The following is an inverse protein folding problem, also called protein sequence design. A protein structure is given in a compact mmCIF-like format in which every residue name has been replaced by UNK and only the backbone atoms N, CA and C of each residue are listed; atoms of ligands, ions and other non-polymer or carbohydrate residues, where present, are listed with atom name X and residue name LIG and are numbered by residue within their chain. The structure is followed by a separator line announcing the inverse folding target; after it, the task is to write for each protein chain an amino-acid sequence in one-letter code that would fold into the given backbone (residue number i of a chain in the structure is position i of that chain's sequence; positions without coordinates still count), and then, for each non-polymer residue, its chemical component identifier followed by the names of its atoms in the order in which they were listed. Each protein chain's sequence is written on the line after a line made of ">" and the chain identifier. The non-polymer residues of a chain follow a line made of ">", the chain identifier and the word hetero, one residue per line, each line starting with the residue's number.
data_IF_575948802914
#
_entry.id   IF_575948802914
#
_cell.length_a   1.000
_cell.length_b   1.000
_cell.length_c   1.000
_cell.angle_alpha   90.00
_cell.angle_beta   90.00
_cell.angle_gamma   90.00
#
_symmetry.space_group_name_H-M   'P 1'
#
loop_
_entity.id
_entity.type
_entity.pdbx_description
1 polymer ?
#
# COMPACT_ATOMS: atom_id res chain seq x y z
N UNK A 1 -25.01 28.17 -10.17
CA UNK A 1 -24.36 27.17 -10.92
C UNK A 1 -23.25 27.42 -11.09
N UNK A 2 -22.71 28.30 -10.93
CA UNK A 2 -20.58 28.59 -11.13
C UNK A 2 -19.98 27.71 -9.90
N UNK A 3 -20.32 28.29 -8.71
CA UNK A 3 -19.50 27.46 -7.36
C UNK A 3 -19.98 26.00 -7.30
N UNK A 4 -20.60 25.49 -8.23
CA UNK A 4 -20.85 24.00 -7.72
C UNK A 4 -19.89 23.51 -8.97
N UNK A 5 -19.80 23.66 -9.83
CA UNK A 5 -18.60 23.40 -10.88
C UNK A 5 -17.29 23.80 -10.51
N UNK A 6 -17.09 24.82 -9.63
CA UNK A 6 -15.80 25.53 -9.04
C UNK A 6 -15.39 24.38 -8.21
N UNK A 7 -16.23 23.93 -7.35
CA UNK A 7 -15.95 22.96 -6.08
C UNK A 7 -15.18 21.35 -6.74
N UNK A 8 -16.61 21.22 -8.01
CA UNK A 8 -15.88 19.83 -8.71
C UNK A 8 -14.22 19.87 -9.19
N UNK A 9 -14.70 21.07 -9.78
CA UNK A 9 -13.15 21.48 -10.50
C UNK A 9 -11.56 21.07 -9.19
N UNK A 10 -12.03 21.80 -8.11
CA UNK A 10 -11.03 21.79 -7.21
C UNK A 10 -10.76 20.28 -6.74
N UNK A 11 -11.56 19.64 -6.20
CA UNK A 11 -12.06 18.36 -6.10
C UNK A 11 -10.72 17.61 -6.80
N UNK A 12 -11.05 17.87 -8.14
CA UNK A 12 -10.18 16.71 -8.97
C UNK A 12 -9.39 17.29 -9.72
N UNK A 13 -8.90 18.35 -9.57
CA UNK A 13 -7.33 18.96 -9.49
C UNK A 13 -6.53 18.54 -7.65
N UNK A 14 -7.11 18.52 -6.89
CA UNK A 14 -6.70 17.64 -5.39
C UNK A 14 -6.45 16.25 -5.57
N UNK A 15 -7.52 15.64 -6.27
CA UNK A 15 -7.41 14.16 -6.39
C UNK A 15 -6.19 13.79 -7.37
N UNK A 16 -6.11 14.37 -8.38
CA UNK A 16 -4.90 14.29 -9.33
C UNK A 16 -3.81 14.77 -8.75
N UNK A 17 -3.41 15.62 -7.95
CA UNK A 17 -2.19 16.00 -7.22
C UNK A 17 -1.79 14.85 -6.36
N UNK A 18 -2.45 14.21 -5.64
CA UNK A 18 -2.71 13.12 -5.14
C UNK A 18 -1.68 11.92 -5.57
N UNK A 19 -3.00 11.60 -6.62
CA UNK A 19 -2.76 10.53 -8.10
C UNK A 19 -1.32 10.99 -8.28
N UNK A 20 -0.79 11.58 -8.84
CA UNK A 20 0.77 11.76 -9.33
C UNK A 20 1.33 11.17 -8.10
N UNK A 21 1.41 11.86 -6.83
CA UNK A 21 2.16 11.63 -5.63
C UNK A 21 2.13 10.34 -5.73
N UNK A 22 1.07 9.66 -5.36
CA UNK A 22 0.95 7.91 -5.36
C UNK A 22 1.57 6.74 -5.96
N UNK A 23 1.76 7.93 -7.81
CA UNK A 23 2.38 7.35 -8.69
C UNK A 23 3.52 7.25 -8.69
N UNK A 24 4.26 8.46 -8.15
CA UNK A 24 5.93 8.12 -7.91
C UNK A 24 5.90 7.04 -6.71
N UNK A 25 5.04 7.24 -5.71
CA UNK A 25 5.70 6.02 -4.43
C UNK A 25 5.36 4.96 -5.01
N UNK A 26 4.52 4.11 -5.68
CA UNK A 26 4.50 3.00 -6.11
C UNK A 26 5.76 2.48 -7.21
N UNK A 27 6.69 3.13 -7.93
CA UNK A 27 8.00 3.23 -8.52
C UNK A 27 8.86 3.54 -7.60
N UNK A 28 9.03 4.18 -6.61
CA UNK A 28 10.06 4.15 -5.50
C UNK A 28 10.32 2.88 -5.04
N UNK A 29 11.29 2.09 -5.35
CA UNK A 29 12.16 1.11 -4.35
C UNK A 29 11.92 1.13 -2.73
N UNK A 30 11.96 0.00 -2.13
CA UNK A 30 12.01 0.50 -0.68
C UNK A 30 13.36 0.49 -0.47
N UNK A 31 13.81 1.38 0.36
CA UNK A 31 15.00 1.68 0.95
C UNK A 31 15.54 1.43 2.45
N UNK A 32 16.37 0.52 1.99
CA UNK A 32 15.98 -0.11 3.80
C UNK A 32 17.92 -0.74 3.93
N UNK A 33 18.30 -0.46 4.83
CA UNK A 33 19.74 -0.34 5.01
C UNK A 33 19.54 -2.17 6.20
N UNK A 34 18.40 -2.25 6.50
CA UNK A 34 17.86 -3.49 7.57
C UNK A 34 18.03 -5.05 6.79
N UNK A 35 18.59 -5.37 7.61
CA UNK A 35 18.69 -6.88 7.54
C UNK A 35 17.67 -7.53 7.73
N UNK A 36 17.29 -8.82 7.16
CA UNK A 36 15.89 -8.89 7.79
C UNK A 36 16.58 -10.60 8.12
N UNK A 37 16.11 -10.82 9.02
CA UNK A 37 16.44 -12.43 9.70
C UNK A 37 15.35 -13.45 9.21
N UNK A 38 15.51 -14.61 9.09
CA UNK A 38 14.25 -15.53 9.24
C UNK A 38 13.42 -15.62 10.54
N UNK A 39 12.53 -15.69 9.92
CA UNK A 39 10.98 -15.42 10.77
C UNK A 39 10.51 -14.35 10.82
N UNK A 40 11.31 -12.94 10.23
CA UNK A 40 10.85 -11.79 10.11
C UNK A 40 9.05 -11.51 9.58
N UNK A 41 8.73 -11.28 10.00
CA UNK A 41 6.98 -10.50 9.28
C UNK A 41 7.59 -9.38 8.13
N UNK A 42 7.23 -9.35 7.46
CA UNK A 42 7.45 -8.17 6.25
C UNK A 42 6.08 -7.71 5.24
N UNK A 43 6.08 -6.90 4.33
CA UNK A 43 5.64 -6.55 3.73
C UNK A 43 5.63 -6.99 2.23
N UNK A 44 5.64 -7.17 0.83
CA UNK A 44 6.39 -6.95 -0.16
C UNK A 44 5.42 -6.20 -1.33
N UNK A 45 6.14 -5.57 -1.65
CA UNK A 45 5.82 -4.66 -2.62
C UNK A 45 6.25 -5.28 -4.07
N UNK A 46 4.88 -5.16 -4.49
CA UNK A 46 4.56 -5.78 -5.89
C UNK A 46 5.54 -4.40 -7.01
N UNK A 47 6.11 -4.94 -7.63
CA UNK A 47 6.78 -4.18 -8.85
C UNK A 47 5.92 -4.86 -10.23
N UNK A 48 5.43 -6.04 -10.29
CA UNK A 48 4.73 -6.24 -11.38
C UNK A 48 3.17 -5.80 -11.87
N UNK A 49 3.18 -5.79 -13.74
CA UNK A 49 2.13 -4.91 -13.77
C UNK A 49 1.08 -5.58 -13.12
N UNK A 50 -0.29 -4.64 -12.99
CA UNK A 50 -1.13 -5.34 -12.47
C UNK A 50 -1.23 -5.52 -10.86
N UNK A 51 -0.46 -5.51 -10.40
CA UNK A 51 -0.11 -5.31 -8.52
C UNK A 51 0.80 -4.51 -8.33
N UNK A 52 1.23 -3.22 -9.14
CA UNK A 52 1.74 -1.99 -8.58
C UNK A 52 1.01 -1.11 -7.68
N UNK A 53 1.60 -1.16 -6.50
CA UNK A 53 1.23 -0.13 -5.29
C UNK A 53 0.30 -1.51 -4.65
N UNK A 54 0.29 -2.36 -4.47
CA UNK A 54 0.13 -3.60 -3.65
C UNK A 54 1.09 -3.76 -2.81
N UNK A 55 0.89 -4.33 -1.49
CA UNK A 55 1.89 -5.03 -0.31
C UNK A 55 1.15 -6.16 -0.06
N UNK A 56 2.08 -7.13 -0.11
CA UNK A 56 1.57 -8.43 0.49
C UNK A 56 2.53 -8.65 1.66
N UNK A 57 1.58 -9.39 2.23
CA UNK A 57 2.46 -9.92 4.29
C UNK A 57 2.77 -11.44 3.62
N UNK A 58 3.98 -11.43 4.29
CA UNK A 58 5.24 -12.45 4.07
C UNK A 58 5.70 -13.06 5.36
N UNK A 59 6.96 -13.62 5.51
CA UNK A 59 7.68 -14.43 6.40
C UNK A 59 8.75 -14.36 5.79
N UNK A 60 10.08 -14.57 6.01
CA UNK A 60 11.37 -14.16 5.73
C UNK A 60 12.03 -16.05 5.75
N UNK A 61 12.01 -16.50 5.02
CA UNK A 61 12.83 -17.94 5.38
C UNK A 61 14.18 -17.95 5.41
N UNK A 62 14.74 -17.36 4.19
CA UNK A 62 16.35 -17.24 4.50
C UNK A 62 17.22 -16.58 3.72
N UNK A 63 18.11 -15.40 3.80
CA UNK A 63 18.75 -14.59 3.18
C UNK A 63 19.19 -15.83 1.83
N UNK A 64 19.53 -15.30 0.88
CA UNK A 64 20.03 -15.94 -0.75
C UNK A 64 21.41 -15.81 -0.79
N UNK A 65 22.78 -15.71 -0.95
CA UNK A 65 23.53 -15.54 -1.47
C UNK A 65 24.19 -14.14 -0.63
N UNK A 66 24.74 -13.65 -1.42
CA UNK A 66 25.66 -12.36 -1.39
C UNK A 66 24.99 -11.07 -1.76
N UNK A 67 24.08 -11.22 -2.68
CA UNK A 67 23.48 -10.53 -3.21
C UNK A 67 22.22 -10.11 -2.12
N UNK A 68 21.48 -8.86 -1.63
CA UNK A 68 20.65 -9.18 -0.35
C UNK A 68 19.28 -9.61 -0.94
N UNK A 69 19.04 -10.66 -1.69
CA UNK A 69 17.66 -11.13 -2.23
C UNK A 69 17.28 -12.73 -1.02
N UNK A 70 15.97 -12.13 -0.78
CA UNK A 70 15.32 -13.21 0.40
C UNK A 70 14.12 -14.12 -0.34
N UNK A 71 14.47 -15.09 0.45
CA UNK A 71 12.96 -16.00 -0.12
C UNK A 71 12.12 -16.03 1.24
N UNK A 72 10.92 -15.61 0.50
CA UNK A 72 10.12 -15.30 1.46
C UNK A 72 8.42 -16.71 1.24
N UNK A 73 8.12 -16.41 2.16
CA UNK A 73 6.80 -17.25 2.04
C UNK A 73 5.25 -15.97 2.78
N UNK A 74 5.05 -16.15 1.34
CA UNK A 74 3.59 -15.23 1.55
C UNK A 74 2.10 -15.63 2.41
N UNK A 75 1.62 -14.81 3.51
CA UNK A 75 0.72 -15.58 4.27
C UNK A 75 -1.04 -16.22 3.52
N UNK A 76 -1.01 -14.90 2.45
CA UNK A 76 -2.24 -15.82 2.41
C UNK A 76 -2.35 -15.90 0.84
N UNK A 77 -1.45 -16.23 0.12
CA UNK A 77 -0.66 -16.44 -1.57
C UNK A 77 -0.89 -17.89 -1.05
N UNK A 78 -1.44 -18.80 -2.24
CA UNK A 78 -1.01 -20.21 -3.22
C UNK A 78 -0.81 -20.59 -4.29
N UNK A 79 -0.44 -20.82 -4.14
CA UNK A 79 0.02 -21.74 -5.63
C UNK A 79 -1.27 -22.22 -6.38
N UNK A 80 -1.27 -22.53 -7.54
CA UNK A 80 -2.92 -22.98 -8.18
C UNK A 80 -3.33 -24.67 -7.50
N UNK A 81 -2.84 -24.75 -6.77
CA UNK A 81 -3.59 -26.03 -6.44
C UNK A 81 -4.10 -26.20 -4.98
N UNK A 82 -4.40 -24.20 -4.29
CA UNK A 82 -5.04 -23.47 -3.73
C UNK A 82 -4.43 -24.55 -2.46
N UNK A 83 -3.40 -24.87 -2.29
CA UNK A 83 -3.05 -25.24 -0.59
C UNK A 83 -1.95 -25.02 -0.14
N UNK A 84 -0.68 -25.29 -1.11
CA UNK A 84 0.46 -24.85 -1.03
C UNK A 84 1.03 -23.12 -0.65
N UNK A 85 1.27 -22.85 0.30
CA UNK A 85 1.08 -21.46 0.24
C UNK A 85 2.76 -21.05 -1.12
N UNK A 86 2.16 -19.96 -1.13
CA UNK A 86 3.19 -19.11 -2.37
C UNK A 86 4.34 -18.54 -1.68
N UNK A 87 5.65 -19.37 -2.18
CA UNK A 87 7.10 -19.22 -2.07
C UNK A 87 7.99 -18.16 -3.66
N UNK A 88 8.68 -17.14 -3.03
CA UNK A 88 9.10 -16.40 -3.98
C UNK A 88 10.39 -15.73 -3.76
N UNK A 89 11.26 -15.52 -4.60
CA UNK A 89 12.23 -14.89 -4.40
C UNK A 89 12.00 -13.40 -5.20
N UNK A 90 12.95 -12.94 -3.61
CA UNK A 90 12.18 -11.09 -3.47
C UNK A 90 13.91 -10.20 -3.33
N UNK A 91 13.61 -8.79 -3.97
CA UNK A 91 14.95 -8.32 -4.10
C UNK A 91 14.23 -7.02 -2.37
N UNK A 92 15.90 -7.11 -1.69
CA UNK A 92 15.50 -6.34 -0.57
C UNK A 92 14.70 -4.53 -1.15
N UNK A 93 14.90 -4.12 -2.09
CA UNK A 93 14.02 -3.11 -2.80
C UNK A 93 12.76 -3.00 -3.23
N UNK A 94 12.27 -4.76 -2.75
CA UNK A 94 10.64 -4.76 -2.59
C UNK A 94 9.95 -5.28 -1.71
N UNK A 95 10.65 -5.37 -0.35
CA UNK A 95 10.35 -5.44 1.03
C UNK A 95 11.03 -4.11 2.06
N UNK A 96 9.92 -4.47 2.81
CA UNK A 96 9.57 -3.12 3.99
C UNK A 96 9.23 -3.87 5.23
N UNK A 97 9.54 -3.86 6.51
CA UNK A 97 8.86 -4.13 7.70
C UNK A 97 6.94 -4.10 7.55
N UNK A 98 6.40 -4.48 8.53
CA UNK A 98 5.15 -4.45 8.69
C UNK A 98 5.02 -3.29 9.48
N UNK A 99 3.50 -2.64 8.98
CA UNK A 99 3.64 -0.74 9.09
C UNK A 99 3.50 -0.93 10.35
N UNK A 100 3.67 -0.44 11.90
CA UNK A 100 2.57 -0.08 12.98
C UNK A 100 0.99 0.59 12.75
N UNK A 101 0.68 -0.45 13.71
CA UNK A 101 -0.96 -0.30 13.82
C UNK A 101 -1.43 1.19 14.02
N UNK A 102 -1.90 2.29 13.60
CA UNK A 102 -2.32 3.22 14.16
C UNK A 102 -3.74 3.22 14.32
N UNK A 103 -3.89 3.44 16.05
CA UNK A 103 -5.62 3.34 16.15
C UNK A 103 -6.17 4.14 15.92
N UNK A 104 -8.04 4.04 15.25
CA UNK A 104 -8.31 4.63 14.43
C UNK A 104 -9.20 5.98 15.22
N UNK A 105 -9.15 5.29 16.68
CA UNK A 105 -9.58 6.57 17.83
C UNK A 105 -8.63 8.05 17.83
N UNK A 106 -7.25 7.77 17.32
CA UNK A 106 -6.44 8.75 17.62
C UNK A 106 -6.32 9.52 15.94
N UNK A 107 -7.09 9.66 15.01
CA UNK A 107 -6.68 9.87 13.87
C UNK A 107 -8.21 9.59 12.70
N UNK A 108 -9.49 10.05 12.95
CA UNK A 108 -10.72 9.93 11.68
C UNK A 108 -9.98 10.19 10.36
N UNK A 109 -10.12 9.18 9.32
CA UNK A 109 -9.84 9.38 8.06
C UNK A 109 -10.60 10.15 7.54
N UNK A 110 -10.35 11.17 6.51
CA UNK A 110 -10.99 12.00 6.05
C UNK A 110 -10.39 12.14 4.12
N UNK A 111 -11.86 12.69 3.72
CA UNK A 111 -11.02 12.81 2.32
C UNK A 111 -9.51 13.55 1.74
N UNK A 112 -9.07 12.84 0.59
CA UNK A 112 -7.76 13.06 0.46
C UNK A 112 -6.50 12.43 1.39
N UNK A 113 -7.36 11.62 2.33
CA UNK A 113 -6.15 10.65 3.11
C UNK A 113 -5.37 10.05 2.15
N UNK A 114 -4.80 9.42 1.70
CA UNK A 114 -3.89 8.17 1.21
C UNK A 114 -3.51 7.39 2.30
N UNK A 115 -4.62 6.11 1.66
CA UNK A 115 -5.05 4.49 2.46
C UNK A 115 -4.42 3.81 1.68
N UNK A 116 -3.71 2.96 2.83
CA UNK A 116 -3.86 1.17 1.72
C UNK A 116 -5.27 0.14 2.01
N UNK A 117 -6.20 0.08 1.32
CA UNK A 117 -6.56 -0.84 1.25
C UNK A 117 -7.02 -2.08 1.08
N UNK A 118 -7.49 -3.19 2.25
CA UNK A 118 -6.73 -4.61 2.37
C UNK A 118 -8.10 -5.55 1.10
N UNK A 119 -7.68 -5.82 0.17
CA UNK A 119 -8.33 -6.60 -1.31
C UNK A 119 -7.70 -7.09 -2.09
N UNK A 120 -8.21 -8.72 -2.35
CA UNK A 120 -7.40 -9.55 -3.50
C UNK A 120 -6.47 -9.93 -2.33
N UNK A 121 -6.00 -10.31 -0.78
CA UNK A 121 -4.91 -11.18 -0.20
C UNK A 121 -4.10 -9.53 -0.24
N UNK A 122 -4.24 -8.50 -0.37
CA UNK A 122 -2.93 -7.62 -0.15
C UNK A 122 -3.34 -5.86 0.40
N UNK A 123 -2.41 -5.49 0.16
CA UNK A 123 -3.03 -3.58 0.73
C UNK A 123 -2.83 -2.86 -0.34
N UNK A 124 -3.80 -2.20 -1.33
CA UNK A 124 -3.37 -1.43 -2.00
C UNK A 124 -3.79 0.04 -1.62
N UNK A 125 -2.63 1.05 -2.44
CA UNK A 125 -2.55 1.99 -2.07
C UNK A 125 -3.39 3.07 -2.75
N UNK A 126 -4.58 3.69 -2.21
CA UNK A 126 -5.64 4.74 -3.04
C UNK A 126 -5.77 6.39 -1.92
N UNK A 127 -6.67 6.58 -2.67
CA UNK A 127 -6.76 8.23 -2.11
C UNK A 127 -8.47 7.81 -1.22
N UNK A 128 -8.64 8.37 -0.44
CA UNK A 128 -10.26 8.72 -0.09
C UNK A 128 -10.70 9.96 -0.95
N UNK A 129 -11.50 9.80 -2.06
CA UNK A 129 -12.19 11.03 -2.53
C UNK A 129 -13.29 10.99 -1.90
N UNK A 130 -14.27 10.49 -1.17
CA UNK A 130 -15.52 11.02 -0.43
C UNK A 130 -15.71 9.74 0.83
N UNK A 131 -16.45 10.56 1.94
CA UNK A 131 -16.97 9.74 2.60
C UNK A 131 -18.43 9.68 2.04
N UNK A 132 -19.05 8.08 2.36
CA UNK A 132 -20.67 7.71 2.21
C UNK A 132 -20.81 7.01 3.07
N UNK A 133 -21.64 7.68 4.11
CA UNK A 133 -22.03 6.89 5.35
C UNK A 133 -21.32 6.99 6.18
N UNK A 134 -21.23 5.74 6.62
CA UNK A 134 -20.19 5.27 7.39
C UNK A 134 -18.59 4.39 6.65
N UNK A 135 -18.66 4.15 5.57
CA UNK A 135 -18.04 3.80 4.31
C UNK A 135 -16.98 5.19 3.42
N UNK A 136 -15.99 4.08 2.66
CA UNK A 136 -15.28 5.46 2.02
C UNK A 136 -14.64 5.09 0.55
N UNK A 137 -15.01 6.17 -0.31
CA UNK A 137 -14.76 5.79 -1.61
C UNK A 137 -13.54 5.68 -1.92
N UNK A 138 -12.78 5.00 -2.30
CA UNK A 138 -10.88 4.97 -2.51
C UNK A 138 -10.89 5.52 -4.16
N UNK A 139 -10.14 5.73 -4.73
CA UNK A 139 -9.35 5.95 -5.83
C UNK A 139 -8.17 4.96 -5.90
N UNK A 140 -8.47 4.37 -6.89
CA UNK A 140 -7.17 3.70 -7.40
C UNK A 140 -6.28 4.36 -8.16
N UNK A 141 -4.84 5.14 -8.29
CA UNK A 141 -4.37 5.52 -9.67
C UNK A 141 -3.99 4.68 -10.52
N UNK A 142 -3.37 3.97 -9.79
CA UNK A 142 -2.92 2.49 -10.95
C UNK A 142 -3.84 1.68 -12.07
N UNK A 143 -5.20 1.58 -11.44
CA UNK A 143 -5.68 1.23 -11.91
C UNK A 143 -6.84 1.66 -12.81
N UNK A 144 -6.56 2.94 -11.85
CA UNK A 144 -8.29 4.16 -12.33
C UNK A 144 -9.22 3.58 -11.56
N UNK A 145 -9.48 2.87 -11.36
CA UNK A 145 -10.53 2.03 -10.60
C UNK A 145 -11.45 2.96 -8.96
N UNK A 146 -12.52 3.22 -9.01
CA UNK A 146 -12.81 4.09 -7.35
C UNK A 146 -13.95 3.36 -6.89
N UNK A 147 -13.79 2.00 -5.74
CA UNK A 147 -14.67 1.60 -5.22
C UNK A 147 -15.48 2.17 -3.81
N UNK A 148 -16.02 1.25 -3.37
CA UNK A 148 -16.59 1.86 -1.87
C UNK A 148 -15.84 0.64 -0.69
N UNK A 149 -15.68 0.58 0.03
CA UNK A 149 -14.70 -0.04 1.40
C UNK A 149 -15.58 0.34 2.72
N UNK A 150 -15.74 -0.44 3.25
CA UNK A 150 -16.25 -0.45 4.95
C UNK A 150 -14.34 0.12 5.55
N UNK A 151 -14.68 1.06 6.46
CA UNK A 151 -13.54 1.48 7.34
C UNK A 151 -12.56 0.48 7.92
N UNK A 152 -13.06 -0.97 8.21
CA UNK A 152 -12.42 -1.86 8.48
C UNK A 152 -11.54 -2.04 7.27
N UNK A 153 -11.72 -2.16 6.51
CA UNK A 153 -10.22 -2.41 4.86
C UNK A 153 -9.88 -1.44 4.84
N UNK A 154 -9.27 -0.20 5.78
CA UNK A 154 -8.63 1.04 5.50
C UNK A 154 -7.70 0.84 6.74
N UNK A 155 -6.49 1.40 6.17
CA UNK A 155 -5.17 1.45 6.98
C UNK A 155 -4.83 2.71 6.81
N UNK A 156 -4.40 4.26 7.18
CA UNK A 156 -3.06 4.89 6.69
C UNK A 156 -2.24 4.84 6.07
N UNK A 157 -2.10 5.22 5.05
CA UNK A 157 -0.89 4.50 4.10
C UNK A 157 0.64 4.91 4.77
N UNK A 158 1.82 4.49 5.13
CA UNK A 158 3.04 4.47 5.61
C UNK A 158 3.95 4.25 4.51
N UNK A 159 5.00 5.18 4.13
CA UNK A 159 6.21 4.67 3.34
C UNK A 159 6.88 4.25 4.56
N UNK A 160 8.06 2.89 4.09
CA UNK A 160 9.52 2.86 4.74
C UNK A 160 10.61 3.83 3.97
N UNK A 161 11.17 4.57 4.99
CA UNK A 161 12.52 5.26 4.28
C UNK A 161 13.30 5.54 5.55
N UNK A 162 14.76 5.39 5.03
CA UNK A 162 15.63 5.44 6.34
C UNK A 162 15.53 4.84 7.51
N UNK A 163 15.07 3.76 7.55
CA UNK A 163 14.86 3.19 8.72
C UNK A 163 13.44 3.77 9.69
N UNK A 164 12.53 4.40 9.13
CA UNK A 164 11.69 4.69 10.07
C UNK A 164 9.96 4.68 8.63
N UNK A 165 9.24 4.80 9.56
CA UNK A 165 7.73 4.83 8.70
C UNK A 165 7.61 6.34 9.07
N UNK A 166 7.44 6.64 7.82
CA UNK A 166 6.63 8.07 7.16
C UNK A 166 5.40 8.05 6.56
N UNK A 167 4.63 9.30 6.89
CA UNK A 167 3.44 9.19 6.12
C UNK A 167 3.63 10.16 5.00
N UNK A 168 3.28 9.94 3.78
CA UNK A 168 3.68 11.05 2.45
C UNK A 168 3.10 12.34 2.82
N UNK A 169 3.93 13.22 2.66
CA UNK A 169 3.32 14.25 1.98
C UNK A 169 2.13 14.88 1.43
N UNK A 170 1.13 15.09 1.28
CA UNK A 170 0.37 15.64 0.59
C UNK A 170 0.65 16.40 -0.02
N UNK A 171 1.59 16.49 -1.65
CA UNK A 171 2.12 17.19 -1.84
C UNK A 171 1.46 18.66 -2.23
#
# INVERSE_FOLDING_TARGET
>A
MAKRNDAEKDHKLRVNLISKNIRKLVYKGQETTRIFQMNDEVEVASEEKGYLGSYYKATILYPIGTCSDYRVKYKNLVHDDQTTPLEWFIRVSELRPVPPEIPRETKPMETYDIVDVYDNEGWWIGVITAKVEQEYRVYFPTSKQEIVYSADKLRFHQEWSDGKWIFPSLG
#
